data_IF_104989862103
#
_entry.id   IF_104989862103
#
_cell.length_a   1.000
_cell.length_b   1.000
_cell.length_c   1.000
_cell.angle_alpha   90.00
_cell.angle_beta   90.00
_cell.angle_gamma   90.00
#
_symmetry.space_group_name_H-M   'P 1'
#
loop_
_entity.id
_entity.type
_entity.pdbx_description
1 polymer ?
#
# COMPACT_ATOMS: atom_id res chain seq x y z
N UNK A 1 -15.72 59.36 -19.34
CA UNK A 1 -16.69 57.82 -19.80
C UNK A 1 -14.90 56.95 -19.13
N UNK A 2 -15.24 56.63 -18.12
CA UNK A 2 -13.50 56.28 -17.36
C UNK A 2 -14.17 54.54 -17.49
N UNK A 3 -13.38 53.65 -18.04
CA UNK A 3 -13.09 52.04 -18.33
C UNK A 3 -12.44 51.49 -17.26
N UNK A 4 -12.86 51.23 -15.88
CA UNK A 4 -12.13 50.46 -14.96
C UNK A 4 -11.46 49.39 -15.47
N UNK A 5 -10.52 48.74 -15.81
CA UNK A 5 -10.28 47.44 -15.91
C UNK A 5 -9.94 46.77 -14.99
N UNK A 6 -10.74 46.21 -14.00
CA UNK A 6 -10.61 44.90 -13.27
C UNK A 6 -9.15 43.85 -13.49
N UNK A 7 -7.76 44.52 -13.10
CA UNK A 7 -7.23 42.86 -12.92
C UNK A 7 -7.13 41.72 -11.96
N UNK A 8 -7.90 41.17 -12.28
CA UNK A 8 -8.39 39.63 -11.73
C UNK A 8 -6.95 39.16 -11.45
N UNK A 9 -5.73 39.25 -10.39
CA UNK A 9 -4.73 38.72 -9.95
C UNK A 9 -4.94 36.96 -9.35
N UNK A 10 -4.83 36.29 -10.13
CA UNK A 10 -5.04 34.51 -10.06
C UNK A 10 -3.72 34.64 -9.23
N UNK A 11 -3.91 34.16 -7.96
CA UNK A 11 -2.97 33.83 -6.62
C UNK A 11 -2.94 32.47 -7.08
N UNK A 12 -1.81 31.78 -7.99
CA UNK A 12 -1.55 30.19 -7.97
C UNK A 12 -1.05 29.93 -6.29
N UNK A 13 -2.05 29.21 -5.80
CA UNK A 13 -1.22 28.71 -4.64
C UNK A 13 -0.49 27.45 -5.06
N UNK A 14 0.54 27.46 -5.65
CA UNK A 14 1.47 26.56 -5.38
C UNK A 14 1.64 25.88 -4.05
N UNK A 15 1.16 25.01 -3.32
CA UNK A 15 1.33 24.12 -2.16
C UNK A 15 2.44 23.34 -2.90
N UNK A 16 3.58 23.51 -1.99
CA UNK A 16 4.49 22.42 -2.45
C UNK A 16 4.03 21.10 -1.66
N UNK A 17 3.83 20.21 -2.30
CA UNK A 17 3.32 18.65 -2.09
C UNK A 17 4.49 18.08 -1.59
N UNK A 18 5.04 17.93 -0.70
CA UNK A 18 6.47 17.32 0.16
C UNK A 18 5.89 15.96 0.29
N UNK A 19 6.37 15.20 -1.06
CA UNK A 19 5.37 13.89 -1.15
C UNK A 19 6.76 13.03 -0.01
N UNK A 20 6.35 12.16 0.81
CA UNK A 20 6.91 11.62 1.35
C UNK A 20 7.69 10.32 0.79
N UNK A 21 9.28 10.03 1.12
CA UNK A 21 10.02 8.98 0.02
C UNK A 21 10.37 8.07 1.32
N UNK A 22 10.73 6.77 0.84
CA UNK A 22 11.03 5.91 1.65
C UNK A 22 12.56 6.38 2.35
N UNK A 23 13.46 7.20 1.50
CA UNK A 23 15.04 7.66 2.16
C UNK A 23 14.64 8.46 3.35
N UNK A 24 13.50 9.41 3.67
CA UNK A 24 13.02 9.88 4.69
C UNK A 24 13.11 9.62 5.69
N UNK A 25 13.00 8.31 6.18
CA UNK A 25 13.49 7.23 7.01
C UNK A 25 14.78 6.39 7.32
N UNK A 26 15.54 6.50 6.39
CA UNK A 26 16.73 5.71 6.44
C UNK A 26 17.45 5.51 7.91
N UNK A 27 17.39 6.72 8.76
CA UNK A 27 17.88 6.91 10.40
C UNK A 27 17.02 6.33 11.56
N UNK A 28 15.98 6.28 10.92
CA UNK A 28 14.97 5.68 11.80
C UNK A 28 15.03 4.21 12.35
N UNK A 29 14.60 4.14 13.67
CA UNK A 29 14.26 2.72 14.26
C UNK A 29 13.02 2.39 14.74
N UNK A 30 12.32 1.13 14.89
CA UNK A 30 13.14 0.09 14.21
C UNK A 30 13.19 -0.25 13.00
N UNK A 31 13.92 -1.41 12.53
CA UNK A 31 14.37 -1.15 10.83
C UNK A 31 13.13 -2.45 10.42
N UNK A 32 12.54 -2.14 9.64
CA UNK A 32 11.38 -3.20 8.85
C UNK A 32 12.77 -3.98 7.93
N UNK A 33 12.89 -5.08 8.00
CA UNK A 33 13.06 -6.13 6.76
C UNK A 33 11.95 -7.06 6.52
N UNK A 34 11.23 -6.60 5.59
CA UNK A 34 9.67 -6.75 4.77
C UNK A 34 9.78 -8.69 5.11
N UNK A 35 10.51 -9.26 4.83
CA UNK A 35 10.91 -10.82 4.75
C UNK A 35 10.96 -11.70 5.89
N UNK A 36 11.79 -10.67 7.03
CA UNK A 36 11.72 -11.33 7.99
C UNK A 36 10.22 -11.20 8.48
N UNK A 37 10.06 -9.57 8.87
CA UNK A 37 8.59 -9.75 9.61
C UNK A 37 7.31 -10.07 9.23
N UNK A 38 7.61 -10.65 7.08
CA UNK A 38 6.39 -11.28 6.82
C UNK A 38 6.67 -12.69 7.06
N UNK A 39 7.42 -13.46 7.19
CA UNK A 39 8.16 -14.57 7.64
C UNK A 39 7.25 -15.43 8.65
N UNK A 40 6.30 -16.89 8.45
CA UNK A 40 5.79 -17.37 9.44
C UNK A 40 4.42 -16.94 9.11
N UNK A 41 3.57 -16.67 10.25
CA UNK A 41 2.44 -16.33 10.49
C UNK A 41 1.72 -14.59 10.70
N UNK A 42 1.38 -13.99 10.18
CA UNK A 42 0.65 -12.43 10.75
C UNK A 42 -0.84 -12.53 10.05
N UNK A 43 -1.49 -12.05 11.38
CA UNK A 43 -2.95 -11.45 11.27
C UNK A 43 -2.78 -10.23 10.69
N UNK A 44 -4.07 -9.95 10.05
CA UNK A 44 -4.61 -8.69 9.58
C UNK A 44 -6.02 -8.28 9.17
N UNK A 45 -6.02 -7.15 9.86
CA UNK A 45 -7.42 -6.26 9.84
C UNK A 45 -7.66 -5.15 9.14
N UNK A 46 -8.03 -5.01 8.45
CA UNK A 46 -8.17 -3.77 7.32
C UNK A 46 -9.72 -3.03 7.36
N UNK A 47 -9.35 -1.78 6.67
CA UNK A 47 -10.61 -0.93 6.64
C UNK A 47 -10.46 -0.40 5.70
N UNK A 48 -11.83 -0.68 4.13
CA UNK A 48 -11.79 0.51 3.16
C UNK A 48 -12.31 1.41 3.55
N UNK A 49 -11.72 2.29 2.79
CA UNK A 49 -12.16 3.95 2.81
C UNK A 49 -12.61 4.29 1.58
N UNK A 50 -13.95 4.73 0.52
CA UNK A 50 -14.32 5.08 -0.39
C UNK A 50 -13.02 7.10 -0.63
N UNK A 51 -13.19 7.64 -1.52
CA UNK A 51 -12.82 8.92 -1.75
C UNK A 51 -12.80 9.69 -0.43
N UNK A 52 -14.57 9.84 -0.05
CA UNK A 52 -14.79 10.58 1.12
C UNK A 52 -14.56 10.23 2.85
N UNK A 53 -14.04 9.16 2.90
CA UNK A 53 -13.79 8.60 3.72
C UNK A 53 -14.08 7.63 4.53
N UNK A 54 -15.42 7.81 4.42
CA UNK A 54 -16.41 6.73 4.77
C UNK A 54 -15.94 4.99 4.38
N UNK A 55 -16.12 4.17 5.75
CA UNK A 55 -15.63 2.61 5.55
C UNK A 55 -16.48 2.22 4.71
N UNK A 56 -16.05 1.54 3.77
CA UNK A 56 -17.25 0.83 2.67
C UNK A 56 -17.10 -0.73 2.95
N UNK A 57 -16.26 -1.25 3.14
CA UNK A 57 -15.90 -2.69 3.37
C UNK A 57 -14.65 -2.75 4.96
N UNK A 58 -14.27 -3.92 5.35
CA UNK A 58 -13.66 -4.55 6.53
C UNK A 58 -13.54 -5.74 6.22
N UNK A 59 -12.12 -6.16 6.59
CA UNK A 59 -11.92 -7.70 6.76
C UNK A 59 -10.90 -7.78 7.37
N UNK A 60 -10.73 -9.48 7.80
CA UNK A 60 -9.74 -10.39 8.71
C UNK A 60 -9.03 -11.05 7.48
N UNK A 61 -7.37 -10.90 7.50
CA UNK A 61 -6.43 -11.84 6.99
C UNK A 61 -5.58 -12.69 7.59
N UNK A 62 -5.36 -14.10 7.27
CA UNK A 62 -4.44 -14.82 7.67
C UNK A 62 -3.44 -14.69 6.66
N UNK A 63 -2.13 -14.69 7.10
CA UNK A 63 -1.05 -14.18 6.06
C UNK A 63 0.12 -15.74 6.64
N UNK A 64 0.68 -16.06 5.49
CA UNK A 64 1.97 -17.31 5.80
C UNK A 64 3.51 -16.79 4.45
N UNK A 65 4.08 -16.44 5.22
CA UNK A 65 5.27 -15.96 4.59
C UNK A 65 6.26 -17.28 4.61
N UNK A 66 7.14 -17.49 3.72
CA UNK A 66 8.20 -18.43 3.76
C UNK A 66 9.35 -17.56 2.56
N UNK A 67 10.39 -17.13 2.91
CA UNK A 67 11.60 -16.96 3.02
C UNK A 67 12.98 -18.04 2.44
N UNK A 68 13.14 -18.03 1.88
CA UNK A 68 14.11 -19.01 1.12
C UNK A 68 15.50 -18.20 0.84
N UNK A 69 15.70 -17.08 1.13
CA UNK A 69 16.90 -16.52 1.12
C UNK A 69 17.20 -15.36 0.00
N UNK A 70 16.62 -15.17 -0.72
CA UNK A 70 15.87 -14.50 -1.87
C UNK A 70 14.85 -14.20 -2.36
N UNK A 71 13.57 -15.35 -1.58
CA UNK A 71 12.13 -14.84 -2.62
C UNK A 71 11.58 -15.16 -1.26
N UNK A 72 10.64 -13.99 -1.27
CA UNK A 72 9.38 -14.19 0.13
C UNK A 72 8.10 -14.99 -0.90
N UNK A 73 7.90 -16.01 -0.54
CA UNK A 73 6.20 -16.30 -0.69
C UNK A 73 5.22 -16.02 0.00
N UNK A 74 4.22 -15.06 -0.32
CA UNK A 74 3.60 -14.66 1.14
C UNK A 74 1.77 -14.95 0.18
N UNK A 75 1.73 -16.16 1.14
CA UNK A 75 -0.52 -16.19 0.83
C UNK A 75 -1.07 -15.49 1.64
N UNK A 76 -2.00 -15.28 1.27
CA UNK A 76 -2.81 -14.29 2.09
C UNK A 76 -4.31 -14.54 1.51
N UNK A 77 -5.27 -15.21 2.86
CA UNK A 77 -6.50 -15.58 3.02
C UNK A 77 -7.07 -14.46 3.82
N UNK A 78 -8.36 -13.41 2.81
CA UNK A 78 -8.93 -12.53 3.15
C UNK A 78 -10.29 -12.84 3.41
N UNK A 79 -11.03 -12.78 4.53
CA UNK A 79 -12.12 -12.50 5.02
C UNK A 79 -13.01 -11.55 4.99
N UNK A 80 -13.87 -10.90 4.27
CA UNK A 80 -14.55 -9.75 4.22
C UNK A 80 -15.57 -9.84 4.83
N UNK A 81 -16.18 -8.76 5.30
CA UNK A 81 -17.35 -8.43 6.21
C UNK A 81 -18.38 -8.95 5.40
N UNK A 82 -18.39 -8.85 4.00
CA UNK A 82 -19.70 -9.15 3.21
C UNK A 82 -19.77 -10.47 2.89
N UNK A 83 -19.03 -11.62 3.68
CA UNK A 83 -19.36 -12.98 3.28
C UNK A 83 -17.97 -13.43 2.49
N UNK A 84 -17.45 -12.23 1.31
CA UNK A 84 -16.85 -12.73 0.48
C UNK A 84 -15.07 -13.13 1.08
N UNK A 85 -14.87 -14.28 -0.02
CA UNK A 85 -13.49 -14.64 0.92
C UNK A 85 -12.50 -14.72 -0.60
N UNK A 86 -11.19 -13.80 -0.46
CA UNK A 86 -9.99 -13.27 -1.45
C UNK A 86 -8.96 -14.51 -0.65
N UNK A 87 -7.84 -15.32 -1.83
CA UNK A 87 -6.85 -15.35 -1.77
C UNK A 87 -5.77 -14.75 -2.82
N UNK A 88 -4.87 -13.95 -2.06
CA UNK A 88 -3.70 -13.70 -3.02
C UNK A 88 -2.19 -14.87 -2.58
N UNK A 89 -1.42 -14.97 -3.67
CA UNK A 89 -0.21 -14.97 -3.55
C UNK A 89 1.06 -14.13 -4.08
N UNK A 90 2.01 -13.44 -3.62
CA UNK A 90 2.80 -12.68 -3.42
C UNK A 90 3.49 -13.48 -3.61
N UNK A 91 4.69 -13.41 -5.05
CA UNK A 91 5.73 -13.55 -5.04
C UNK A 91 7.00 -12.35 -5.00
N UNK A 92 8.27 -12.32 -3.63
CA UNK A 92 8.47 -10.68 -3.28
C UNK A 92 10.03 -11.28 -3.75
N UNK A 93 10.43 -11.23 -4.54
CA UNK A 93 12.39 -10.99 -5.07
C UNK A 93 12.99 -9.41 -4.39
N UNK A 94 14.03 -9.81 -2.97
CA UNK A 94 14.51 -8.67 -2.71
C UNK A 94 15.67 -8.85 -3.74
N UNK A 95 15.71 -7.65 -4.14
CA UNK A 95 17.18 -7.38 -5.26
C UNK A 95 18.44 -6.95 -4.72
N UNK A 96 18.17 -5.82 -3.85
CA UNK A 96 19.18 -5.38 -2.57
C UNK A 96 18.96 -5.12 -1.64
N UNK A 97 19.41 -4.39 -0.61
CA UNK A 97 19.38 -4.07 0.83
C UNK A 97 17.73 -3.49 1.16
N UNK A 98 17.77 -2.46 -0.07
CA UNK A 98 16.43 -1.87 -0.11
C UNK A 98 15.29 -1.86 -1.20
N UNK A 99 15.71 -2.78 -2.03
CA UNK A 99 15.02 -2.80 -3.47
C UNK A 99 14.29 -4.14 -3.77
N UNK A 100 13.33 -4.07 -3.84
CA UNK A 100 12.26 -5.25 -4.03
C UNK A 100 11.15 -5.16 -4.79
N UNK A 101 10.98 -6.48 -5.97
CA UNK A 101 10.22 -6.70 -7.19
C UNK A 101 9.18 -7.39 -6.60
N UNK A 102 7.65 -7.43 -7.08
CA UNK A 102 6.58 -8.39 -6.48
C UNK A 102 5.76 -8.40 -7.52
N UNK A 103 5.34 -9.80 -7.51
CA UNK A 103 4.61 -10.88 -8.34
C UNK A 103 3.03 -11.11 -8.08
N UNK A 104 1.40 -10.89 -8.42
CA UNK A 104 1.00 -11.79 -8.57
C UNK A 104 -0.07 -11.98 -9.30
N UNK A 105 -1.18 -12.57 -9.34
CA UNK A 105 -1.93 -13.01 -10.33
C UNK A 105 -2.53 -11.92 -10.68
N UNK A 106 -3.33 -11.10 -10.02
CA UNK A 106 -4.09 -10.03 -10.11
C UNK A 106 -3.04 -8.63 -10.02
N UNK A 107 -1.85 -8.63 -10.36
CA UNK A 107 -0.80 -7.36 -10.77
C UNK A 107 -0.06 -7.41 -11.56
N UNK A 108 -0.77 -6.31 -12.45
CA UNK A 108 -0.60 -5.87 -14.02
C UNK A 108 1.31 -5.18 -14.07
N UNK A 109 1.84 -6.26 -14.26
CA UNK A 109 3.82 -5.86 -14.61
C UNK A 109 4.23 -6.74 -13.44
N UNK A 110 4.98 -5.52 -13.07
CA UNK A 110 5.98 -6.11 -11.58
C UNK A 110 5.66 -4.66 -10.44
N UNK A 111 4.85 -4.93 -8.73
CA UNK A 111 5.48 -3.97 -7.99
C UNK A 111 6.63 -3.99 -8.03
N UNK A 112 6.88 -2.30 -6.93
CA UNK A 112 8.14 -2.39 -6.96
C UNK A 112 8.30 -1.67 -5.27
N UNK A 113 9.13 -2.38 -4.36
CA UNK A 113 9.25 -2.18 -3.21
C UNK A 113 10.46 -1.48 -2.43
N UNK A 114 10.31 -0.56 -1.83
CA UNK A 114 11.82 0.29 -0.96
C UNK A 114 11.37 0.00 0.47
N UNK A 115 12.43 -0.12 1.18
CA UNK A 115 12.91 -0.56 2.60
C UNK A 115 13.89 0.37 2.74
N UNK A 116 13.46 1.05 4.05
CA UNK A 116 14.24 2.29 4.98
C UNK A 116 13.35 2.51 6.44
N UNK A 117 14.84 1.78 7.04
CA UNK A 117 13.81 2.34 8.84
C UNK A 117 13.00 1.64 8.85
N UNK A 118 11.93 2.08 9.58
CA UNK A 118 10.74 1.23 9.72
C UNK A 118 9.63 1.11 8.68
N UNK A 119 10.33 1.77 7.70
CA UNK A 119 8.85 1.95 6.17
C UNK A 119 9.42 1.20 4.97
N UNK A 120 8.44 0.79 4.40
CA UNK A 120 8.50 -0.49 3.27
C UNK A 120 7.38 0.19 2.12
N UNK A 121 7.96 1.02 1.39
CA UNK A 121 7.02 0.84 0.42
C UNK A 121 7.08 0.11 -0.66
N UNK A 122 5.33 0.08 -1.16
CA UNK A 122 5.38 -0.93 -2.41
C UNK A 122 4.69 0.00 -3.32
N UNK A 123 4.52 -0.43 -4.65
CA UNK A 123 4.00 0.50 -5.65
C UNK A 123 3.52 -0.15 -6.51
N UNK A 124 2.75 -0.64 -6.43
CA UNK A 124 2.01 -1.48 -8.18
C UNK A 124 0.31 -1.48 -8.63
N UNK A 125 0.71 -2.18 -9.96
CA UNK A 125 -1.20 -1.74 -10.07
C UNK A 125 -1.98 -3.42 -10.09
N UNK A 126 -3.25 -3.18 -9.85
CA UNK A 126 -3.98 -4.29 -9.27
C UNK A 126 -5.13 -4.09 -10.92
N UNK A 127 -5.85 -5.37 -10.60
CA UNK A 127 -6.84 -5.42 -12.00
C UNK A 127 -8.25 -6.20 -10.41
N UNK A 128 -8.56 -4.61 -10.20
CA UNK A 128 -9.70 -4.90 -9.13
C UNK A 128 -11.19 -5.07 -10.12
N UNK A 129 -12.20 -6.33 -9.44
CA UNK A 129 -13.02 -6.62 -10.02
C UNK A 129 -14.01 -5.58 -9.50
N UNK A 130 -14.59 -4.76 -10.56
CA UNK A 130 -15.85 -4.05 -10.26
C UNK A 130 -17.01 -4.26 -11.01
N UNK A 131 -18.21 -4.66 -10.64
CA UNK A 131 -19.71 -4.84 -11.30
C UNK A 131 -19.45 -5.92 -12.55
N UNK A 132 -18.57 -6.91 -12.50
CA UNK A 132 -18.24 -7.72 -13.38
C UNK A 132 -17.00 -7.07 -14.60
N UNK A 133 -16.22 -6.23 -13.94
CA UNK A 133 -14.91 -5.73 -14.97
C UNK A 133 -13.92 -5.86 -14.49
N UNK A 134 -12.71 -6.11 -15.04
CA UNK A 134 -11.60 -6.08 -13.98
C UNK A 134 -11.10 -4.09 -14.46
N UNK A 135 -10.77 -3.40 -13.29
CA UNK A 135 -10.42 -2.13 -13.58
C UNK A 135 -9.14 -2.08 -12.68
N UNK A 136 -8.52 -1.20 -13.47
CA UNK A 136 -6.39 -0.89 -13.08
C UNK A 136 -6.84 -0.12 -11.81
N UNK A 137 -6.57 -0.14 -10.93
CA UNK A 137 -6.53 0.40 -9.65
C UNK A 137 -4.42 0.66 -9.35
N UNK A 138 -3.82 1.73 -9.03
CA UNK A 138 -3.05 2.16 -8.65
C UNK A 138 -2.96 2.06 -7.09
N UNK A 139 -2.14 1.23 -6.65
CA UNK A 139 -2.01 1.06 -5.12
C UNK A 139 -0.09 2.00 -4.81
N UNK A 140 -0.25 3.33 -4.01
CA UNK A 140 1.13 4.06 -3.86
C UNK A 140 0.35 3.26 -1.56
N UNK A 141 1.46 2.25 -1.49
CA UNK A 141 1.42 1.24 -0.41
C UNK A 141 2.62 1.66 0.96
N UNK A 142 2.54 1.81 1.84
CA UNK A 142 3.05 1.69 2.98
C UNK A 142 2.95 1.05 4.06
N UNK A 143 3.85 0.75 4.75
CA UNK A 143 3.69 -0.31 5.79
C UNK A 143 5.12 0.29 6.83
N UNK A 144 4.67 1.03 7.66
CA UNK A 144 5.54 0.97 9.15
C UNK A 144 5.56 0.46 10.42
N UNK A 145 6.30 -0.16 10.77
CA UNK A 145 7.26 -1.25 11.67
C UNK A 145 6.82 -0.54 13.06
N UNK A 146 5.50 -0.99 14.04
CA UNK A 146 5.76 0.14 15.19
C UNK A 146 6.52 -0.77 16.12
N UNK A 147 6.87 -1.94 16.28
CA UNK A 147 7.72 -2.58 16.96
C UNK A 147 7.78 -4.25 16.37
N UNK A 148 8.70 -4.81 16.82
CA UNK A 148 8.81 -6.22 16.68
C UNK A 148 7.67 -7.36 15.97
N UNK A 149 6.38 -6.69 16.43
CA UNK A 149 5.25 -7.43 16.21
C UNK A 149 4.24 -7.34 15.37
N UNK A 150 3.98 -5.22 15.75
CA UNK A 150 2.99 -4.28 14.98
C UNK A 150 3.04 -3.90 13.97
N UNK A 151 2.37 -3.87 12.63
CA UNK A 151 3.06 -2.99 11.65
C UNK A 151 1.34 -2.15 10.96
N UNK A 152 1.64 -0.89 10.69
CA UNK A 152 0.38 -0.21 10.55
C UNK A 152 0.96 -0.05 8.73
N UNK A 153 -0.26 -0.41 7.96
CA UNK A 153 -0.08 -0.28 6.78
C UNK A 153 -1.43 1.26 6.25
N UNK A 154 -0.74 1.78 5.52
CA UNK A 154 -1.52 3.08 4.62
C UNK A 154 -1.30 2.27 3.26
N UNK A 155 -2.41 2.22 2.38
CA UNK A 155 -2.80 2.19 0.88
C UNK A 155 -3.86 3.63 0.60
N UNK A 156 -2.71 4.32 -0.42
CA UNK A 156 -3.92 5.19 -1.41
C UNK A 156 -4.09 4.23 -2.86
N UNK A 157 -5.39 4.41 -2.75
CA UNK A 157 -5.52 3.76 -3.97
C UNK A 157 -6.31 4.82 -5.32
N UNK A 158 -5.53 5.26 -6.57
CA UNK A 158 -5.66 6.00 -7.39
C UNK A 158 -6.15 5.34 -8.55
N UNK A 159 -7.19 5.78 -9.49
CA UNK A 159 -7.45 5.49 -10.83
C UNK A 159 -7.15 7.44 -11.55
N UNK A 160 -6.65 7.06 -12.60
CA UNK A 160 -5.79 7.99 -13.64
C UNK A 160 -5.43 9.05 -12.62
N UNK A 161 -4.78 8.75 -11.95
CA UNK A 161 -4.26 9.71 -11.03
C UNK A 161 -5.02 10.53 -10.01
N UNK A 162 -6.30 10.25 -9.73
CA UNK A 162 -7.24 10.68 -8.66
C UNK A 162 -8.07 9.58 -8.05
N UNK A 163 -7.39 9.88 -6.46
CA UNK A 163 -7.72 9.07 -5.40
C UNK A 163 -9.07 8.17 -5.23
N UNK A 164 -9.23 7.32 -5.11
CA UNK A 164 -10.85 6.89 -5.33
C UNK A 164 -10.74 5.66 -3.51
N UNK A 165 -9.98 5.19 -3.28
CA UNK A 165 -9.95 4.80 -1.89
C UNK A 165 -9.06 5.38 -1.02
N UNK A 166 -8.86 4.63 0.21
CA UNK A 166 -7.72 4.64 1.00
C UNK A 166 -8.36 3.37 1.86
N UNK A 167 -6.93 2.55 2.10
CA UNK A 167 -6.82 1.18 2.77
C UNK A 167 -6.05 1.13 3.83
N UNK A 168 -6.34 0.83 5.48
CA UNK A 168 -5.48 0.53 6.40
C UNK A 168 -5.58 -0.53 6.96
N UNK A 169 -4.34 -1.21 6.83
CA UNK A 169 -3.86 -2.37 7.47
C UNK A 169 -3.49 -2.65 8.61
N UNK A 170 -3.91 -3.01 10.28
CA UNK A 170 -2.76 -3.36 11.11
C UNK A 170 -2.38 -4.73 10.57
N UNK A 171 -1.32 -5.00 10.93
CA UNK A 171 -0.88 -6.27 11.11
C UNK A 171 -0.10 -6.86 12.17
N UNK A 172 -0.29 -8.18 12.68
CA UNK A 172 0.30 -8.58 13.97
C UNK A 172 0.99 -9.42 13.74
N UNK A 173 2.09 -9.81 13.88
CA UNK A 173 2.95 -11.34 14.04
C UNK A 173 2.99 -12.34 14.97
N UNK A 174 2.75 -13.60 14.84
CA UNK A 174 2.36 -14.30 15.85
C UNK A 174 3.60 -14.64 16.95
#
# INVERSE_FOLDING_TARGET
MNKLLGIFILIILTGCANTMKPTDFKDQKPRLIIEDYLAGNVKAWGVLQNRSGKVTRQFKADLNGKWNGSQLILDEIFNWTDGEKQTRQWTINKIDEHNYEGTASDVVGKAKGYSYGPAFKFEYVLLVPVKGKNIKITFDDWIFMQDERVAINRATMTKFGIKVAELTVMFVKD
#
